data_IF_987505622345
#
_entry.id   IF_987505622345
#
_cell.length_a   1.000
_cell.length_b   1.000
_cell.length_c   1.000
_cell.angle_alpha   90.00
_cell.angle_beta   90.00
_cell.angle_gamma   90.00
#
_symmetry.space_group_name_H-M   'P 1'
#
loop_
_entity.id
_entity.type
_entity.pdbx_description
1 polymer ?
#
# COMPACT_ATOMS: atom_id res chain seq x y z
N UNK A 1 -18.03 12.85 14.62
CA UNK A 1 -17.75 12.52 13.67
C UNK A 1 -17.78 10.60 14.25
N UNK A 2 -18.36 10.16 14.02
CA UNK A 2 -18.44 8.13 14.76
C UNK A 2 -17.01 7.86 14.06
N UNK A 3 -16.43 7.92 14.80
CA UNK A 3 -14.51 6.98 14.56
C UNK A 3 -14.78 5.65 14.25
N UNK A 4 -15.92 5.13 14.94
CA UNK A 4 -16.31 3.72 13.99
C UNK A 4 -15.86 3.38 12.71
N UNK A 5 -16.76 4.31 11.90
CA UNK A 5 -16.70 4.63 10.40
C UNK A 5 -15.33 5.01 9.91
N UNK A 6 -14.49 5.80 10.50
CA UNK A 6 -13.16 6.28 9.98
C UNK A 6 -12.51 4.53 9.74
N UNK A 7 -12.40 3.98 11.02
CA UNK A 7 -11.60 2.21 11.07
C UNK A 7 -11.93 1.59 10.35
N UNK A 8 -13.06 1.16 10.01
CA UNK A 8 -14.06 0.66 8.74
C UNK A 8 -13.32 0.95 7.30
N UNK A 9 -13.36 2.03 7.12
CA UNK A 9 -12.79 2.56 5.86
C UNK A 9 -10.93 2.91 5.81
N UNK A 10 -10.40 2.88 6.57
CA UNK A 10 -9.07 2.50 6.61
C UNK A 10 -8.60 1.01 6.49
N UNK A 11 -9.27 0.36 7.63
CA UNK A 11 -9.14 -1.49 6.76
C UNK A 11 -9.81 -1.61 5.44
N UNK A 12 -10.63 -0.97 5.18
CA UNK A 12 -10.85 -1.55 3.71
C UNK A 12 -9.94 -0.85 2.46
N UNK A 13 -9.55 0.39 2.88
CA UNK A 13 -8.58 1.28 2.03
C UNK A 13 -7.17 0.42 2.30
N UNK A 14 -7.16 -0.19 3.19
CA UNK A 14 -6.02 -0.93 3.46
C UNK A 14 -5.75 -2.55 2.51
N UNK A 15 -7.05 -2.96 2.43
CA UNK A 15 -6.98 -4.16 1.75
C UNK A 15 -6.96 -3.65 0.22
N UNK A 16 -7.54 -2.60 0.08
CA UNK A 16 -7.29 -2.43 -1.76
C UNK A 16 -5.87 -1.68 -2.17
N UNK A 17 -5.10 -1.55 -1.18
CA UNK A 17 -3.79 -0.89 -1.02
C UNK A 17 -3.36 -2.24 -0.96
N UNK A 18 -3.05 -3.51 -0.45
CA UNK A 18 -2.79 -4.73 -0.48
C UNK A 18 -2.51 -4.98 -1.97
N UNK A 19 -4.37 -5.16 -2.12
CA UNK A 19 -4.75 -5.58 -3.43
C UNK A 19 -3.46 -5.20 -4.63
N UNK A 20 -3.56 -4.12 -4.87
CA UNK A 20 -2.88 -3.63 -5.83
C UNK A 20 -1.25 -3.65 -5.87
N UNK A 21 -0.87 -3.43 -4.66
CA UNK A 21 0.50 -4.31 -4.56
C UNK A 21 0.83 -5.73 -4.91
N UNK A 22 -0.11 -6.65 -4.47
CA UNK A 22 -0.37 -8.30 -5.08
C UNK A 22 -0.06 -8.20 -6.66
N UNK A 23 -0.83 -7.14 -7.37
CA UNK A 23 -0.74 -7.48 -8.81
C UNK A 23 0.42 -6.73 -9.18
N UNK A 24 0.78 -5.37 -8.68
CA UNK A 24 1.76 -5.02 -9.06
C UNK A 24 3.15 -5.79 -8.87
N UNK A 25 2.97 -6.71 -7.63
CA UNK A 25 4.51 -7.44 -7.55
C UNK A 25 4.67 -8.56 -8.61
N UNK A 26 2.96 -8.99 -8.81
CA UNK A 26 3.16 -10.42 -10.13
C UNK A 26 3.89 -10.32 -11.48
N UNK A 27 3.33 -8.71 -11.91
CA UNK A 27 4.62 -7.98 -12.90
C UNK A 27 5.90 -7.09 -12.60
N UNK A 28 6.27 -7.25 -11.62
CA UNK A 28 7.51 -6.75 -10.92
C UNK A 28 9.08 -7.08 -12.50
N UNK A 29 8.94 -8.33 -12.89
CA UNK A 29 9.80 -8.59 -13.74
C UNK A 29 9.30 -8.02 -15.05
N UNK A 30 8.28 -7.50 -15.38
CA UNK A 30 7.90 -7.21 -16.58
C UNK A 30 8.25 -5.59 -17.49
N UNK A 31 8.72 -5.12 -18.64
CA UNK A 31 8.97 -4.01 -18.78
C UNK A 31 8.08 -4.01 -20.01
N UNK A 32 6.89 -3.35 -19.40
CA UNK A 32 5.62 -2.87 -20.30
C UNK A 32 4.77 -2.10 -19.60
N UNK A 33 4.17 -1.63 -20.24
CA UNK A 33 2.32 -0.70 -19.98
C UNK A 33 1.71 -1.62 -18.98
N UNK A 34 1.36 -2.64 -18.96
CA UNK A 34 0.62 -2.95 -18.07
C UNK A 34 1.32 -2.88 -16.29
N UNK A 35 2.47 -3.29 -16.43
CA UNK A 35 3.02 -2.86 -15.34
C UNK A 35 3.04 -1.56 -14.52
N UNK A 36 3.52 -0.02 -15.50
CA UNK A 36 3.14 1.33 -15.55
C UNK A 36 1.57 0.85 -14.88
N UNK A 37 0.84 1.16 -15.33
CA UNK A 37 -0.73 0.81 -15.34
C UNK A 37 -1.19 0.59 -13.87
N UNK A 38 -0.63 -0.78 -13.60
CA UNK A 38 -0.89 -0.92 -12.16
C UNK A 38 0.20 -0.17 -10.95
N UNK A 39 1.49 0.38 -11.36
CA UNK A 39 2.06 1.18 -10.72
C UNK A 39 1.05 2.21 -10.19
N UNK A 40 0.68 3.06 -10.87
CA UNK A 40 -0.65 4.17 -11.37
C UNK A 40 -1.68 3.96 -10.47
N UNK A 41 -2.30 2.88 -10.39
CA UNK A 41 -3.07 2.32 -9.43
C UNK A 41 -2.90 1.86 -8.01
N UNK A 42 -1.56 1.24 -8.05
CA UNK A 42 -0.81 1.77 -6.35
C UNK A 42 -1.01 2.59 -5.77
N UNK A 43 -0.12 3.83 -6.25
CA UNK A 43 -0.11 5.21 -6.25
C UNK A 43 -1.20 5.79 -5.42
N UNK A 44 -2.42 5.20 -6.78
CA UNK A 44 -3.69 5.94 -6.39
C UNK A 44 -4.53 5.62 -5.16
N UNK A 45 -4.59 3.93 -4.49
CA UNK A 45 -4.80 3.21 -3.37
C UNK A 45 -3.83 3.70 -2.57
N UNK A 46 -2.29 3.69 -2.09
CA UNK A 46 -1.68 4.93 -1.28
C UNK A 46 -2.12 6.02 -0.81
N UNK A 47 -2.28 6.57 -2.25
CA UNK A 47 -3.32 8.00 -1.83
C UNK A 47 -4.34 7.91 -0.88
N UNK A 48 -5.43 7.09 -1.54
CA UNK A 48 -6.89 6.98 -1.03
C UNK A 48 -6.70 6.74 0.68
N UNK A 49 -6.06 5.63 1.01
CA UNK A 49 -5.39 5.22 2.22
C UNK A 49 -4.68 6.32 3.04
N UNK A 50 -3.59 7.15 2.57
CA UNK A 50 -3.69 8.57 3.24
C UNK A 50 -4.53 9.25 3.93
N UNK A 51 -4.98 9.72 2.77
CA UNK A 51 -5.95 10.74 2.68
C UNK A 51 -7.15 10.28 3.98
N UNK A 52 -7.80 9.17 3.87
CA UNK A 52 -8.33 7.92 5.10
C UNK A 52 -7.71 9.00 6.62
N UNK A 53 -6.66 8.35 6.63
CA UNK A 53 -5.81 8.81 7.58
C UNK A 53 -5.88 9.79 8.72
N UNK A 54 -6.29 10.82 7.81
CA UNK A 54 -6.11 11.98 8.15
C UNK A 54 -7.70 12.42 8.36
N UNK A 55 -8.86 11.87 8.37
CA UNK A 55 -10.27 12.06 8.31
C UNK A 55 -10.61 11.96 10.02
N UNK A 56 -9.61 10.89 10.88
CA UNK A 56 -9.40 10.73 12.05
C UNK A 56 -7.96 10.58 12.65
N UNK A 57 -7.13 12.31 13.28
CA UNK A 57 -5.95 12.01 13.56
C UNK A 57 -5.76 10.81 15.09
N UNK A 58 -6.32 10.58 15.77
CA UNK A 58 -6.66 10.18 16.48
C UNK A 58 -6.33 8.32 16.21
N UNK A 59 -7.18 7.91 14.90
CA UNK A 59 -6.72 6.81 14.62
C UNK A 59 -5.35 6.93 13.34
N UNK A 60 -5.61 7.85 12.88
CA UNK A 60 -4.28 7.88 11.99
C UNK A 60 -3.08 7.94 12.54
N UNK A 61 -2.78 8.57 13.75
CA UNK A 61 -1.29 8.60 14.46
C UNK A 61 -1.39 7.09 14.98
N UNK A 62 -2.11 6.14 15.62
CA UNK A 62 -1.85 5.14 15.65
C UNK A 62 -0.80 4.25 14.80
N UNK A 63 0.33 3.33 15.88
CA UNK A 63 1.44 2.92 15.87
C UNK A 63 1.21 1.66 14.88
N UNK A 64 0.09 1.00 14.70
CA UNK A 64 -0.34 -0.03 13.50
C UNK A 64 -0.71 0.79 11.91
N UNK A 65 -1.41 1.96 12.05
CA UNK A 65 -1.57 2.83 11.10
C UNK A 65 -0.36 3.39 10.28
N UNK A 66 0.82 3.70 11.07
CA UNK A 66 2.19 4.60 10.74
C UNK A 66 2.41 3.26 10.01
N UNK A 67 2.96 2.31 10.57
CA UNK A 67 3.71 1.35 10.70
C UNK A 67 3.12 0.91 9.14
N UNK A 68 1.70 0.44 8.99
CA UNK A 68 1.01 -0.28 7.26
C UNK A 68 1.70 0.72 6.25
N UNK A 69 1.77 2.69 6.65
CA UNK A 69 2.03 3.14 5.61
C UNK A 69 3.17 3.24 5.12
N UNK A 70 4.17 2.93 6.33
CA UNK A 70 5.50 2.93 6.23
C UNK A 70 6.41 2.24 5.38
N UNK A 71 5.42 0.45 5.13
CA UNK A 71 5.88 -0.25 4.55
C UNK A 71 5.01 -0.28 3.35
N UNK A 72 3.89 0.54 3.06
CA UNK A 72 3.11 0.44 1.33
C UNK A 72 4.47 1.54 0.79
N UNK A 73 4.96 2.52 1.73
CA UNK A 73 5.85 3.37 0.76
C UNK A 73 7.07 2.84 0.49
N UNK A 74 7.72 2.05 1.26
CA UNK A 74 8.77 1.14 1.27
C UNK A 74 8.66 0.54 0.20
N UNK A 75 7.53 0.00 -0.27
CA UNK A 75 7.40 -0.90 -1.36
C UNK A 75 7.23 -0.26 -2.63
N UNK A 76 6.88 0.83 -2.45
CA UNK A 76 6.50 1.60 -3.65
C UNK A 76 7.78 2.60 -4.21
N UNK A 77 8.72 2.81 -3.50
CA UNK A 77 9.86 3.26 -3.99
C UNK A 77 11.17 2.40 -4.22
N UNK A 78 10.51 0.70 -4.29
CA UNK A 78 11.35 -0.31 -5.30
C UNK A 78 10.71 0.29 -6.77
N UNK A 79 9.89 0.49 -7.12
CA UNK A 79 8.94 0.89 -8.72
C UNK A 79 9.61 2.52 -8.85
N UNK A 80 10.33 2.86 -8.69
CA UNK A 80 10.57 4.50 -8.39
C UNK A 80 11.30 4.26 -9.82
N UNK A 81 10.78 5.67 -10.96
CA UNK A 81 10.83 5.21 -12.43
C UNK A 81 10.22 4.69 -13.56
N UNK A 82 9.40 3.29 -13.13
CA UNK A 82 8.32 2.44 -13.38
C UNK A 82 7.49 3.30 -14.34
N UNK A 83 7.12 4.89 -14.14
CA UNK A 83 6.09 5.81 -14.66
C UNK A 83 7.04 6.40 -15.75
N UNK A 84 8.23 6.70 -15.64
CA UNK A 84 8.61 7.41 -16.53
C UNK A 84 9.59 6.76 -18.02
N UNK A 85 10.04 5.51 -17.32
CA UNK A 85 10.93 4.21 -17.94
C UNK A 85 10.48 2.97 -18.41
N UNK A 86 9.38 2.80 -19.06
CA UNK A 86 8.64 1.31 -19.26
C UNK A 86 10.32 0.25 -18.62
N UNK A 87 11.14 0.41 -19.22
CA UNK A 87 12.58 -0.50 -18.93
C UNK A 87 13.42 -0.36 -17.69
N UNK A 88 12.47 0.27 -16.82
CA UNK A 88 13.62 0.27 -15.41
C UNK A 88 13.24 -0.85 -14.93
N UNK A 89 14.34 -1.45 -14.06
CA UNK A 89 14.70 -2.59 -13.57
C UNK A 89 14.05 -3.01 -12.00
N UNK A 90 13.16 -3.69 -11.72
CA UNK A 90 12.42 -3.88 -10.70
C UNK A 90 13.41 -4.71 -9.94
N UNK A 91 14.23 -4.83 -8.32
CA UNK A 91 14.70 -5.65 -7.93
C UNK A 91 13.30 -7.06 -7.28
N UNK A 92 12.82 -8.00 -7.99
CA UNK A 92 11.62 -9.07 -7.49
C UNK A 92 12.24 -9.66 -6.20
N UNK A 93 13.23 -9.67 -5.74
CA UNK A 93 13.55 -10.23 -4.66
C UNK A 93 12.96 -9.11 -3.51
N UNK A 94 13.49 -8.16 -3.36
CA UNK A 94 13.09 -6.94 -2.56
C UNK A 94 11.80 -6.50 -2.64
N UNK A 95 10.87 -6.71 -4.18
CA UNK A 95 9.78 -6.67 -4.04
C UNK A 95 9.08 -7.31 -3.45
N UNK A 96 9.00 -8.64 -3.22
CA UNK A 96 8.72 -9.69 -2.37
C UNK A 96 8.64 -9.70 -1.13
N UNK A 97 9.96 -9.58 -0.50
CA UNK A 97 9.89 -9.22 0.84
C UNK A 97 9.23 -8.07 1.66
N UNK A 98 9.37 -6.66 0.72
CA UNK A 98 8.63 -5.34 1.00
C UNK A 98 7.09 -5.84 1.25
N UNK A 99 6.42 -6.67 0.06
CA UNK A 99 4.76 -7.34 0.22
C UNK A 99 4.47 -8.22 1.44
N UNK A 100 5.49 -9.18 1.45
CA UNK A 100 5.37 -9.87 2.57
C UNK A 100 5.04 -9.02 4.05
N UNK A 101 6.36 -7.91 4.31
CA UNK A 101 6.06 -7.19 5.27
C UNK A 101 4.89 -6.11 5.45
N UNK A 102 4.42 -5.55 4.33
CA UNK A 102 3.36 -4.96 4.53
C UNK A 102 1.93 -5.54 4.28
N UNK A 103 2.11 -6.94 4.00
CA UNK A 103 0.96 -7.90 4.24
C UNK A 103 1.07 -8.45 6.01
N UNK A 104 1.92 -8.60 6.59
CA UNK A 104 2.09 -8.44 8.13
C UNK A 104 1.63 -7.24 8.86
N UNK A 105 1.73 -6.33 8.63
CA UNK A 105 1.37 -5.20 8.80
C UNK A 105 0.02 -4.50 8.79
N UNK A 106 -0.94 -4.91 7.71
CA UNK A 106 -1.99 -5.16 7.48
C UNK A 106 -2.95 -5.66 8.30
N UNK A 107 -2.22 -6.92 8.56
CA UNK A 107 -2.84 -7.93 9.82
C UNK A 107 -3.07 -7.77 11.01
N UNK A 108 -1.86 -6.63 10.96
CA UNK A 108 -1.73 -6.41 12.59
C UNK A 108 -2.59 -5.10 12.51
N UNK A 109 -3.10 -4.24 11.54
CA UNK A 109 -3.62 -3.09 11.35
C UNK A 109 -5.31 -3.41 11.46
N UNK A 110 -5.13 -4.69 10.70
CA UNK A 110 -6.87 -4.91 10.77
C UNK A 110 -7.31 -5.81 12.02
N UNK A 111 -6.46 -6.64 12.44
CA UNK A 111 -7.09 -6.94 14.58
C UNK A 111 -6.99 -6.04 15.26
N UNK A 112 -6.15 -4.75 14.90
CA UNK A 112 -6.48 -3.50 16.25
C UNK A 112 -7.47 -3.04 15.47
N UNK A 113 -7.99 -2.79 14.70
CA UNK A 113 -8.80 -1.82 14.41
C UNK A 113 -10.48 -2.72 14.32
N UNK A 114 -10.36 -3.71 14.12
CA UNK A 114 -11.48 -4.35 14.38
C UNK A 114 -12.35 -5.45 15.22
N UNK A 115 -11.36 -5.18 16.31
CA UNK A 115 -11.62 -5.64 17.93
C UNK A 115 -11.50 -4.31 18.61
#
# INVERSE_FOLDING_TARGET
MDTTNVAELIVEQGKNTITSMQNLKGKADKQNKERADLFEKFCANEHSFRVYTYMDPKIGQLEVVQSFMKKVEMFGELFTGVNIEFETTVDKTRVTEAFQEAMEAYYILLNTLQH
#
